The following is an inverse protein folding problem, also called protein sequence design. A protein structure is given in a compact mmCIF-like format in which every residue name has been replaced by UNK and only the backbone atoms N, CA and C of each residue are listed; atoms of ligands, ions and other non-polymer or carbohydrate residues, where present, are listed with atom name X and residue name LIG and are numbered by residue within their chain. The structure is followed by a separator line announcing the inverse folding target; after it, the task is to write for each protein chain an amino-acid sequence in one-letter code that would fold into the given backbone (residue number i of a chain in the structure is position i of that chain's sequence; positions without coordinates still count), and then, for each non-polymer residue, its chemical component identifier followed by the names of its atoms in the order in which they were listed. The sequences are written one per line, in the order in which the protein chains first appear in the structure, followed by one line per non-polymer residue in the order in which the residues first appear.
data_IF_366276400264
#
_entry.id   IF_366276400264
#
_cell.length_a   1.000
_cell.length_b   1.000
_cell.length_c   1.000
_cell.angle_alpha   90.00
_cell.angle_beta   90.00
_cell.angle_gamma   90.00
#
_symmetry.space_group_name_H-M   'P 1'
#
loop_
_entity.id
_entity.type
_entity.pdbx_description
1 polymer ?
#
# COMPACT_ATOMS: atom_id res chain seq x y z
N UNK A 1 -2.27 -17.11 20.98
CA UNK A 1 -0.88 -17.71 21.16
C UNK A 1 -0.32 -16.32 20.79
N UNK A 2 0.52 -15.90 22.13
CA UNK A 2 1.46 -14.70 22.41
C UNK A 2 0.85 -13.10 21.31
N UNK A 3 0.24 -12.15 22.18
CA UNK A 3 1.13 -11.39 23.60
C UNK A 3 0.08 -10.53 24.55
N UNK A 4 -0.94 -11.59 24.92
CA UNK A 4 -1.62 -11.11 26.33
C UNK A 4 -0.45 -11.29 27.52
N UNK A 5 0.56 -11.94 27.51
CA UNK A 5 1.26 -12.80 28.38
C UNK A 5 2.33 -11.57 28.79
N UNK A 6 2.62 -10.32 28.77
CA UNK A 6 3.84 -9.85 29.59
C UNK A 6 4.05 -8.37 29.25
N UNK A 7 4.14 -8.04 28.40
CA UNK A 7 3.96 -6.42 28.45
C UNK A 7 3.19 -5.65 27.92
N UNK A 8 3.04 -4.08 28.27
CA UNK A 8 1.75 -3.12 28.56
C UNK A 8 1.22 -3.65 27.43
N UNK A 9 -0.45 -3.47 27.53
CA UNK A 9 -1.32 -3.71 26.74
C UNK A 9 -1.95 -2.37 25.80
N UNK A 10 -1.55 -1.50 25.95
CA UNK A 10 -1.61 -0.18 25.16
C UNK A 10 -0.81 -0.22 24.01
N UNK A 11 0.23 -0.47 24.03
CA UNK A 11 1.42 -0.64 23.00
C UNK A 11 0.99 -1.34 21.86
N UNK A 12 0.35 -2.96 21.92
CA UNK A 12 -0.78 -4.21 21.12
C UNK A 12 -1.63 -3.61 20.13
N UNK A 13 -2.38 -2.54 21.06
CA UNK A 13 -3.58 -2.25 20.17
C UNK A 13 -2.99 -0.89 19.53
N UNK A 14 -2.26 -0.51 19.99
CA UNK A 14 -1.91 0.81 18.87
C UNK A 14 -1.22 0.24 17.61
N UNK A 15 -0.31 -0.78 17.73
CA UNK A 15 0.53 -1.77 16.37
C UNK A 15 -0.64 -2.32 16.10
N UNK A 16 -2.09 -2.95 16.54
CA UNK A 16 -3.11 -3.74 15.63
C UNK A 16 -4.05 -2.69 15.23
N UNK A 17 -4.03 -1.29 15.53
CA UNK A 17 -4.81 -0.37 15.04
C UNK A 17 -4.12 0.38 13.18
N UNK A 18 -3.16 0.55 14.00
CA UNK A 18 -1.90 1.27 12.90
C UNK A 18 -1.58 0.07 11.49
N UNK A 19 -1.85 -1.17 12.22
CA UNK A 19 -1.73 -2.35 11.06
C UNK A 19 -3.39 -2.05 10.34
N UNK A 20 -4.74 -2.17 10.91
CA UNK A 20 -6.06 -2.15 10.93
C UNK A 20 -5.92 -0.55 9.61
N UNK A 21 -5.44 0.65 10.37
CA UNK A 21 -5.32 1.59 9.22
C UNK A 21 -5.03 1.37 7.98
N UNK A 22 -3.39 0.74 8.02
CA UNK A 22 -2.80 0.53 6.76
C UNK A 22 -3.90 -0.50 5.56
N UNK A 23 -4.19 -1.31 5.88
CA UNK A 23 -4.99 -2.22 5.55
C UNK A 23 -6.20 -1.39 5.01
N UNK A 24 -6.88 -0.72 5.75
CA UNK A 24 -8.11 -0.12 5.32
C UNK A 24 -7.91 1.20 4.10
N UNK A 25 -6.70 1.74 4.49
CA UNK A 25 -6.17 2.60 3.38
C UNK A 25 -5.47 1.86 2.11
N UNK A 26 -4.92 1.20 2.20
CA UNK A 26 -4.70 -0.25 0.73
C UNK A 26 -5.72 -0.67 0.23
N UNK A 27 -7.19 -1.19 1.12
CA UNK A 27 -8.48 -1.23 0.35
C UNK A 27 -8.78 -0.09 -0.07
N UNK A 28 -9.13 0.76 0.36
CA UNK A 28 -9.67 1.80 0.05
C UNK A 28 -9.11 2.59 -1.63
N UNK A 29 -8.03 2.21 -1.22
CA UNK A 29 -7.31 2.43 -3.11
C UNK A 29 -7.11 1.91 -3.54
N UNK A 30 -7.60 0.74 -3.56
CA UNK A 30 -7.83 -0.41 -4.60
C UNK A 30 -9.14 -0.28 -4.97
N UNK A 31 -10.11 -0.18 -3.87
CA UNK A 31 -11.72 0.24 -4.55
C UNK A 31 -12.04 1.18 -5.28
N UNK A 32 -11.33 2.34 -4.81
CA UNK A 32 -11.16 3.89 -5.59
C UNK A 32 -11.14 3.00 -7.08
N UNK A 33 -9.75 2.59 -7.93
CA UNK A 33 -9.02 2.28 -9.35
C UNK A 33 -9.82 1.26 -9.72
N UNK A 34 -10.79 0.70 -8.66
CA UNK A 34 -11.38 -0.47 -9.50
C UNK A 34 -12.19 0.09 -10.40
N UNK A 35 -12.94 1.04 -9.66
CA UNK A 35 -14.30 2.13 -9.77
C UNK A 35 -14.14 3.20 -10.62
N UNK A 36 -12.46 3.64 -10.43
CA UNK A 36 -12.25 4.51 -11.95
C UNK A 36 -11.95 3.88 -13.05
N UNK A 37 -11.59 2.46 -12.99
CA UNK A 37 -10.99 1.72 -14.11
C UNK A 37 -12.42 0.60 -14.39
N UNK A 38 -13.23 0.66 -13.41
CA UNK A 38 -14.05 -0.61 -14.07
C UNK A 38 -15.53 0.38 -14.42
N UNK A 39 -15.95 1.34 -14.04
CA UNK A 39 -16.89 2.38 -14.44
C UNK A 39 -16.49 3.72 -14.82
N UNK A 40 -15.58 4.24 -15.09
CA UNK A 40 -14.65 5.58 -15.43
C UNK A 40 -15.43 6.67 -14.63
N UNK A 41 -16.07 6.48 -13.35
CA UNK A 41 -16.63 7.37 -12.03
C UNK A 41 -16.34 6.99 -10.83
N UNK A 42 -15.67 7.73 -9.95
CA UNK A 42 -15.72 7.97 -8.75
C UNK A 42 -17.25 8.24 -8.11
N UNK A 43 -17.41 7.66 -6.86
CA UNK A 43 -18.36 7.30 -6.34
C UNK A 43 -19.87 7.33 -6.74
N UNK A 44 -19.85 6.34 -8.37
CA UNK A 44 -21.31 6.71 -8.79
C UNK A 44 -22.27 5.52 -8.09
N UNK A 45 -23.23 5.96 -7.49
CA UNK A 45 -24.33 5.45 -6.83
C UNK A 45 -24.33 5.95 -5.14
N UNK A 46 -23.71 6.70 -4.68
CA UNK A 46 -24.06 7.53 -3.30
C UNK A 46 -25.32 8.38 -3.74
N UNK A 47 -25.43 9.09 -5.08
CA UNK A 47 -26.80 9.57 -5.39
C UNK A 47 -27.83 8.27 -5.25
N UNK A 48 -27.64 7.30 -5.62
CA UNK A 48 -28.76 6.25 -5.27
C UNK A 48 -29.18 5.88 -3.99
N UNK A 49 -28.28 6.13 -3.02
CA UNK A 49 -28.28 6.01 -1.46
C UNK A 49 -28.78 7.19 -0.85
N UNK A 50 -28.43 8.55 -1.08
CA UNK A 50 -28.20 9.81 -0.48
C UNK A 50 -29.32 10.75 -1.27
N UNK A 51 -29.66 10.13 -2.16
CA UNK A 51 -31.32 11.12 -3.12
C UNK A 51 -30.15 12.07 -3.64
N UNK A 52 -31.05 13.31 -5.08
CA UNK A 52 -30.56 14.20 -5.38
C UNK A 52 -29.48 14.67 -5.04
N UNK A 53 -29.31 15.12 -3.27
CA UNK A 53 -28.41 16.11 -3.02
C UNK A 53 -26.94 15.54 -3.20
N UNK A 54 -26.51 13.92 -3.35
CA UNK A 54 -25.49 13.49 -3.72
C UNK A 54 -24.71 13.13 -5.08
N UNK A 55 -25.24 13.84 -6.10
CA UNK A 55 -24.72 14.15 -7.16
C UNK A 55 -23.69 15.20 -7.45
N UNK A 56 -23.58 15.84 -6.28
CA UNK A 56 -22.67 16.80 -6.75
C UNK A 56 -21.03 15.76 -6.17
N UNK A 57 -20.99 14.78 -5.40
CA UNK A 57 -19.98 14.19 -4.85
C UNK A 57 -19.80 13.24 -6.20
N UNK A 58 -20.22 12.88 -7.17
CA UNK A 58 -20.13 11.84 -8.34
C UNK A 58 -19.39 12.80 -9.31
N UNK A 59 -18.24 11.96 -9.71
CA UNK A 59 -17.12 12.67 -10.44
C UNK A 59 -17.40 11.70 -11.21
N UNK A 60 -18.08 12.69 -12.88
CA UNK A 60 -18.07 11.68 -14.36
C UNK A 60 -16.76 11.88 -14.87
N UNK A 61 -15.85 11.25 -15.26
CA UNK A 61 -14.21 11.07 -15.58
C UNK A 61 -14.79 10.79 -17.46
N UNK A 62 -15.72 9.86 -17.43
CA UNK A 62 -15.79 9.90 -18.94
C UNK A 62 -17.22 9.38 -18.89
N UNK A 63 -17.87 10.20 -20.18
CA UNK A 63 -18.73 9.67 -20.54
C UNK A 63 -19.14 8.59 -21.50
N UNK A 64 -19.67 7.64 -21.55
CA UNK A 64 -19.89 6.38 -22.73
C UNK A 64 -18.78 5.17 -22.28
N UNK A 65 -18.46 5.43 -21.23
CA UNK A 65 -17.55 4.38 -20.44
C UNK A 65 -18.20 2.46 -20.67
N UNK A 66 -18.06 1.98 -21.86
CA UNK A 66 -18.48 0.47 -21.61
C UNK A 66 -17.32 -0.48 -19.95
N UNK A 67 -18.09 -0.41 -19.23
CA UNK A 67 -17.24 -0.47 -17.84
C UNK A 67 -16.70 -1.69 -18.74
N UNK A 68 -15.17 -1.51 -17.79
CA UNK A 68 -13.92 -2.76 -18.36
C UNK A 68 -14.50 -4.14 -17.09
N UNK A 69 -15.14 -5.22 -16.94
CA UNK A 69 -15.85 -6.17 -16.32
C UNK A 69 -14.70 -7.07 -15.64
N UNK A 70 -13.48 -6.94 -16.25
CA UNK A 70 -12.47 -7.30 -15.23
C UNK A 70 -11.98 -6.88 -14.40
N UNK A 71 -12.32 -5.51 -14.57
CA UNK A 71 -11.51 -4.39 -13.50
C UNK A 71 -12.54 -4.82 -12.04
N UNK A 72 -13.97 -4.74 -12.22
CA UNK A 72 -15.22 -4.89 -11.59
C UNK A 72 -14.58 -6.05 -10.69
N UNK A 73 -14.02 -7.58 -11.24
CA UNK A 73 -14.47 -8.75 -10.94
C UNK A 73 -13.35 -8.68 -9.94
N UNK A 74 -13.15 -9.94 -9.20
CA UNK A 74 -11.80 -10.38 -8.47
C UNK A 74 -10.68 -10.51 -8.98
N UNK A 75 -9.77 -11.06 -10.48
CA UNK A 75 -8.76 -10.12 -11.02
C UNK A 75 -8.25 -9.14 -11.00
N UNK A 76 -9.16 -8.04 -11.11
CA UNK A 76 -9.28 -6.79 -11.18
C UNK A 76 -8.28 -6.50 -9.85
N UNK A 77 -8.89 -6.76 -8.35
CA UNK A 77 -8.18 -7.06 -7.08
C UNK A 77 -6.64 -7.29 -7.65
N UNK A 78 -6.67 -8.67 -8.11
CA UNK A 78 -5.37 -9.61 -8.02
C UNK A 78 -4.31 -8.27 -8.81
N UNK A 79 -4.49 -8.37 -9.93
CA UNK A 79 -4.00 -7.06 -10.52
C UNK A 79 -3.77 -5.50 -9.77
N UNK A 80 -4.41 -5.34 -9.38
CA UNK A 80 -4.28 -3.96 -8.57
C UNK A 80 -2.77 -4.22 -7.33
N UNK A 81 -3.29 -5.25 -6.50
CA UNK A 81 -2.41 -5.69 -5.36
C UNK A 81 -1.08 -5.85 -6.15
N UNK A 82 -0.76 -6.87 -7.16
CA UNK A 82 0.46 -7.00 -8.24
C UNK A 82 0.90 -5.71 -8.72
N UNK A 83 0.23 -4.20 -8.68
CA UNK A 83 1.13 -3.33 -9.00
C UNK A 83 1.26 -2.31 -7.84
N UNK A 84 0.23 -2.48 -7.13
CA UNK A 84 0.81 -1.78 -5.63
C UNK A 84 1.88 -2.32 -5.28
N UNK A 85 2.44 -4.07 -5.13
CA UNK A 85 3.73 -4.60 -4.64
C UNK A 85 4.83 -4.51 -5.49
N UNK A 86 4.69 -3.99 -7.00
CA UNK A 86 5.62 -3.36 -7.60
C UNK A 86 6.31 -2.05 -7.65
N UNK A 87 5.01 -1.12 -7.27
CA UNK A 87 5.24 0.10 -6.65
C UNK A 87 6.47 0.14 -5.32
N UNK A 88 5.73 -0.11 -4.57
CA UNK A 88 6.50 -0.83 -2.95
C UNK A 88 7.77 -1.05 -3.25
N UNK A 89 8.06 -1.97 -4.05
CA UNK A 89 9.28 -2.69 -4.49
C UNK A 89 10.10 -1.62 -4.83
N UNK A 90 9.79 -1.30 -5.56
CA UNK A 90 10.39 -0.08 -6.68
C UNK A 90 11.08 1.26 -5.78
N UNK A 91 9.76 2.03 -4.92
CA UNK A 91 10.03 2.62 -3.93
C UNK A 91 11.12 1.99 -2.94
N UNK A 92 11.05 1.00 -2.54
CA UNK A 92 12.22 0.46 -1.36
C UNK A 92 13.75 0.26 -2.36
N UNK A 93 13.64 -0.25 -3.60
CA UNK A 93 14.84 -0.14 -3.81
C UNK A 93 15.92 1.16 -4.26
N UNK A 94 15.09 2.22 -4.30
CA UNK A 94 15.35 3.43 -4.33
C UNK A 94 15.80 4.04 -2.88
N UNK A 95 15.25 3.88 -2.10
CA UNK A 95 15.35 4.07 -0.58
C UNK A 95 16.89 3.13 0.02
N UNK A 96 16.95 1.94 -0.46
CA UNK A 96 18.15 0.97 -0.28
C UNK A 96 19.15 1.36 -1.35
N UNK A 97 19.51 2.38 -2.24
CA UNK A 97 20.32 2.99 -2.70
C UNK A 97 20.57 4.13 -2.20
N UNK A 98 20.03 4.97 -1.17
CA UNK A 98 20.45 5.49 -0.17
C UNK A 98 21.31 5.29 1.29
N UNK A 99 20.98 4.16 1.51
CA UNK A 99 21.26 3.26 2.71
C UNK A 99 22.77 2.76 2.39
N UNK A 100 22.99 2.45 1.24
CA UNK A 100 24.29 2.17 0.79
C UNK A 100 25.59 2.72 0.58
N UNK A 101 25.46 3.90 1.04
CA UNK A 101 26.56 4.96 0.95
C UNK A 101 27.31 5.13 2.19
N UNK A 102 26.44 4.57 3.27
CA UNK A 102 27.33 4.77 4.55
C UNK A 102 28.33 3.29 4.94
N UNK A 103 28.17 2.27 4.47
CA UNK A 103 28.76 0.71 4.78
C UNK A 103 29.90 0.56 4.05
N UNK A 104 31.32 1.70 3.29
CA UNK A 104 32.42 1.97 2.75
C UNK A 104 33.31 2.62 3.83
N UNK A 105 33.24 2.19 5.24
CA UNK A 105 34.49 2.72 6.05
C UNK A 105 35.01 1.95 6.91
N UNK A 106 35.16 0.93 7.23
CA UNK A 106 35.94 -0.12 8.09
C UNK A 106 36.74 -1.22 7.46
N UNK A 107 36.91 -1.88 6.26
CA UNK A 107 37.77 -3.08 5.68
C UNK A 107 39.05 -2.49 5.35
N UNK A 108 39.81 -1.72 6.16
CA UNK A 108 40.99 -1.67 6.48
C UNK A 108 41.78 -0.91 7.55
N UNK A 109 41.85 -1.91 8.76
CA UNK A 109 42.58 -1.40 9.85
C UNK A 109 42.96 -2.99 9.96
N UNK A 110 43.12 -3.89 10.02
CA UNK A 110 43.91 -5.26 10.54
C UNK A 110 44.68 -6.27 9.45
N UNK A 111 45.90 -5.45 8.56
CA UNK A 111 46.78 -6.53 8.07
C UNK A 111 47.99 -6.21 8.91
N UNK A 112 48.57 -7.57 9.48
CA UNK A 112 49.42 -8.26 9.88
C UNK A 112 50.01 -7.72 11.36
N UNK A 113 51.25 -8.03 11.85
CA UNK A 113 51.73 -8.93 12.19
C UNK A 113 51.32 -10.20 13.47
N UNK A 114 51.05 -11.55 13.60
CA UNK A 114 51.45 -12.29 14.67
C UNK A 114 52.17 -13.91 13.70
N UNK A 115 53.37 -13.12 13.18
CA UNK A 115 54.63 -14.12 13.02
C UNK A 115 55.65 -13.61 13.62
N UNK A 116 56.04 -13.80 14.82
CA UNK A 116 57.80 -14.12 15.33
C UNK A 116 57.62 -13.57 16.66
N UNK A 117 56.92 -14.79 17.25
CA UNK A 117 57.87 -15.37 19.12
C UNK A 117 57.35 -17.00 19.37
#
# INVERSE_FOLDING_TARGET
ESFAAKNAPIPSILDGFMMGIGLTLVLALLSGMREVIGKGTLFSGLDLVFGPSAKQFVLTVIPDYHGFLLAVLPPGAFLGLGMLIAARNWIDIRNKAKDSTHEGHTTEAEFHPALNT
#
